data_IF_084481122836
#
_entry.id   IF_084481122836
#
_cell.length_a   1.000
_cell.length_b   1.000
_cell.length_c   1.000
_cell.angle_alpha   90.00
_cell.angle_beta   90.00
_cell.angle_gamma   90.00
#
_symmetry.space_group_name_H-M   'P 1'
#
loop_
_entity.id
_entity.type
_entity.pdbx_description
1 polymer ?
#
# COMPACT_ATOMS: atom_id res chain seq x y z
N UNK A 1 14.66 8.59 27.33
CA UNK A 1 13.73 9.00 26.02
C UNK A 1 12.60 7.51 26.84
N UNK A 2 11.74 8.01 26.52
CA UNK A 2 10.01 6.99 26.99
C UNK A 2 9.85 6.34 25.46
N UNK A 3 10.38 5.16 25.63
CA UNK A 3 9.37 4.36 24.51
C UNK A 3 8.36 3.74 24.58
N UNK A 4 6.75 4.08 24.12
CA UNK A 4 5.71 3.60 24.12
C UNK A 4 5.94 2.53 22.98
N UNK A 5 5.25 1.13 23.99
CA UNK A 5 4.58 0.23 22.71
C UNK A 5 3.29 0.31 21.93
N UNK A 6 3.27 -0.14 20.83
CA UNK A 6 2.13 0.08 19.83
C UNK A 6 1.20 -0.13 20.79
N UNK A 7 0.90 -1.23 21.90
CA UNK A 7 -0.13 -1.97 23.04
C UNK A 7 -0.29 -0.79 23.99
N UNK A 8 0.77 0.69 23.75
CA UNK A 8 0.58 1.91 25.15
C UNK A 8 0.00 2.85 24.12
N UNK A 9 0.11 2.80 23.09
CA UNK A 9 -0.21 4.04 21.59
C UNK A 9 -1.81 3.56 21.38
N UNK A 10 -1.83 2.54 21.28
CA UNK A 10 -3.06 2.37 20.44
C UNK A 10 -4.15 2.50 20.87
N UNK A 11 -5.11 1.96 22.33
CA UNK A 11 -5.71 2.30 23.06
C UNK A 11 -5.74 3.88 23.99
N UNK A 12 -4.72 4.18 23.93
CA UNK A 12 -4.56 5.59 24.20
C UNK A 12 -4.95 6.73 23.06
N UNK A 13 -4.81 6.17 22.06
CA UNK A 13 -4.47 7.33 20.47
C UNK A 13 -5.83 7.21 19.65
N UNK A 14 -6.47 5.33 19.66
CA UNK A 14 -7.51 4.92 18.67
C UNK A 14 -8.61 4.17 18.77
N UNK A 15 -10.07 5.00 19.12
CA UNK A 15 -11.05 4.19 19.76
C UNK A 15 -11.08 2.46 18.69
N UNK A 16 -11.22 1.52 18.87
CA UNK A 16 -11.74 0.33 18.09
C UNK A 16 -12.38 0.49 17.41
N UNK A 17 -13.99 1.42 17.22
CA UNK A 17 -14.71 0.92 16.91
C UNK A 17 -14.46 2.45 15.81
N UNK A 18 -13.27 2.90 15.30
CA UNK A 18 -13.31 3.36 14.38
C UNK A 18 -12.67 2.97 13.06
N UNK A 19 -12.57 1.82 12.84
CA UNK A 19 -12.19 0.84 11.55
C UNK A 19 -10.84 1.26 11.86
N UNK A 20 -9.82 1.19 12.63
CA UNK A 20 -8.44 1.97 11.98
C UNK A 20 -7.35 0.58 11.08
N UNK A 21 -6.41 0.96 10.57
CA UNK A 21 -5.63 0.09 9.60
C UNK A 21 -3.74 0.75 9.88
N UNK A 22 -2.72 -0.12 10.39
CA UNK A 22 -1.56 0.32 10.37
C UNK A 22 -1.50 0.46 8.80
N UNK A 23 -0.37 0.82 8.34
CA UNK A 23 0.16 0.87 7.19
C UNK A 23 1.25 1.58 6.61
N UNK A 24 1.76 1.98 5.59
CA UNK A 24 3.08 2.69 5.29
C UNK A 24 4.06 1.47 5.27
N UNK A 25 5.47 2.33 5.30
CA UNK A 25 6.83 1.66 5.16
C UNK A 25 7.49 1.16 6.22
N UNK A 26 6.87 1.68 7.22
CA UNK A 26 6.45 0.21 8.54
C UNK A 26 6.29 -0.82 8.44
N UNK A 27 5.16 -0.79 8.15
CA UNK A 27 4.93 -2.32 7.93
C UNK A 27 5.16 -3.62 7.10
N UNK A 28 5.83 -2.48 5.69
CA UNK A 28 6.68 -3.23 4.96
C UNK A 28 8.05 -3.90 5.54
N UNK A 29 8.88 -2.61 5.69
CA UNK A 29 9.88 -2.53 6.60
C UNK A 29 9.93 -4.22 7.71
N UNK A 30 8.71 -3.92 8.37
CA UNK A 30 8.46 -5.07 9.55
C UNK A 30 8.75 -6.50 8.83
N UNK A 31 7.96 -6.78 8.02
CA UNK A 31 7.49 -8.07 7.24
C UNK A 31 8.87 -8.31 6.28
N UNK A 32 9.21 -7.31 5.50
CA UNK A 32 10.48 -8.34 4.72
C UNK A 32 11.78 -7.96 5.30
N UNK A 33 11.81 -7.10 6.78
CA UNK A 33 13.07 -6.95 7.25
C UNK A 33 14.23 -5.87 6.47
N UNK A 34 13.88 -5.37 5.80
CA UNK A 34 14.54 -4.93 4.64
C UNK A 34 14.96 -3.61 4.89
N UNK A 35 14.83 -2.77 5.85
CA UNK A 35 15.83 -1.44 6.58
C UNK A 35 14.61 -1.20 7.90
N UNK A 36 15.37 -0.54 9.03
CA UNK A 36 14.39 0.55 9.84
C UNK A 36 13.71 1.02 9.56
N UNK A 37 12.69 1.59 9.93
CA UNK A 37 11.41 2.20 9.52
C UNK A 37 10.69 2.86 10.81
N UNK A 38 10.86 4.22 10.91
CA UNK A 38 10.43 4.94 12.52
C UNK A 38 9.08 5.74 12.47
N UNK A 39 8.60 5.62 11.45
CA UNK A 39 7.45 6.55 11.47
C UNK A 39 6.40 5.33 11.57
N UNK A 40 5.06 5.81 11.57
CA UNK A 40 3.81 5.03 12.23
C UNK A 40 2.66 5.73 11.28
N UNK A 41 2.32 5.28 10.32
CA UNK A 41 0.79 5.06 9.51
C UNK A 41 -0.13 4.46 10.09
N UNK A 42 -1.14 5.11 10.49
CA UNK A 42 -2.48 4.93 10.72
C UNK A 42 -3.35 5.20 9.58
N UNK A 43 -4.27 4.50 8.90
CA UNK A 43 -5.11 5.00 8.55
C UNK A 43 -6.63 4.64 8.74
N UNK A 44 -7.57 5.57 8.72
CA UNK A 44 -9.05 5.42 8.84
C UNK A 44 -10.21 5.70 7.77
N UNK A 45 -11.30 5.14 8.01
CA UNK A 45 -12.23 5.33 6.57
C UNK A 45 -12.23 6.54 6.18
N UNK A 46 -12.28 7.15 4.77
CA UNK A 46 -12.54 7.86 4.59
C UNK A 46 -12.93 9.41 5.11
N UNK A 47 -14.56 8.51 5.53
CA UNK A 47 -15.89 9.11 6.38
C UNK A 47 -15.40 9.36 7.75
N UNK A 48 -14.05 8.83 8.65
CA UNK A 48 -13.67 9.28 9.50
C UNK A 48 -13.63 10.70 9.63
N UNK A 49 -14.16 11.67 11.20
CA UNK A 49 -13.80 12.52 11.54
C UNK A 49 -12.31 12.82 12.19
N UNK A 50 -11.45 13.53 11.94
CA UNK A 50 -10.00 13.58 12.62
C UNK A 50 -10.57 15.28 13.52
N UNK A 51 -11.48 15.67 13.88
CA UNK A 51 -12.02 16.09 14.97
C UNK A 51 -11.10 15.76 16.12
N UNK A 52 -11.25 14.47 16.45
CA UNK A 52 -10.66 13.54 17.51
C UNK A 52 -9.55 13.61 18.08
N UNK A 53 -8.51 13.98 17.07
CA UNK A 53 -7.36 13.78 16.42
C UNK A 53 -6.57 14.97 16.47
N UNK A 54 -7.83 16.57 16.68
CA UNK A 54 -7.09 18.07 16.17
C UNK A 54 -7.15 18.41 17.46
N UNK A 55 -5.64 18.76 18.12
CA UNK A 55 -5.05 19.12 18.85
C UNK A 55 -5.78 20.23 19.44
N UNK A 56 -6.67 21.29 18.86
CA UNK A 56 -7.30 22.82 19.52
C UNK A 56 -8.77 21.66 19.64
N UNK A 57 -9.11 21.00 19.59
CA UNK A 57 -10.32 20.31 20.09
C UNK A 57 -10.66 19.25 20.92
N UNK A 58 -9.36 18.32 21.20
CA UNK A 58 -9.16 17.01 21.46
C UNK A 58 -7.80 17.38 22.90
N UNK A 59 -7.88 17.81 23.96
CA UNK A 59 -6.90 18.54 24.99
C UNK A 59 -6.16 16.92 24.81
N UNK A 60 -7.12 15.76 25.13
CA UNK A 60 -6.94 14.71 25.92
C UNK A 60 -5.57 14.13 24.91
N UNK A 61 -5.89 13.48 23.60
CA UNK A 61 -5.09 13.71 22.75
C UNK A 61 -3.86 14.52 22.53
N UNK A 62 -4.00 15.63 22.65
CA UNK A 62 -3.05 16.43 22.75
C UNK A 62 -1.68 16.00 23.92
N UNK A 63 -2.34 15.98 24.65
CA UNK A 63 -1.70 15.90 25.74
C UNK A 63 -0.97 14.52 26.14
N UNK A 64 -1.92 13.55 25.60
CA UNK A 64 -0.90 12.09 25.58
C UNK A 64 0.11 12.20 24.70
N UNK A 65 -0.11 13.14 23.38
CA UNK A 65 1.02 12.98 22.41
C UNK A 65 2.07 13.68 23.06
N UNK A 66 1.81 14.62 23.74
CA UNK A 66 3.13 15.60 24.60
C UNK A 66 3.51 14.68 25.70
N UNK A 67 2.69 14.11 26.56
CA UNK A 67 3.37 13.37 27.34
C UNK A 67 4.35 11.70 26.62
N UNK A 68 4.23 11.62 26.10
CA UNK A 68 4.79 10.81 25.00
C UNK A 68 5.97 11.11 23.96
N UNK A 69 6.07 12.39 24.48
CA UNK A 69 7.31 13.38 23.81
C UNK A 69 7.13 14.15 22.49
N UNK A 70 6.07 14.11 21.98
CA UNK A 70 5.60 15.01 20.88
C UNK A 70 6.35 16.45 21.07
N UNK A 71 6.71 17.04 19.61
CA UNK A 71 7.58 17.63 19.72
C UNK A 71 6.94 18.92 19.05
N UNK A 72 5.78 18.47 17.89
CA UNK A 72 5.33 19.31 17.13
C UNK A 72 3.87 18.28 16.94
N UNK A 73 2.89 18.85 16.60
CA UNK A 73 1.36 18.55 15.68
C UNK A 73 1.10 19.07 14.88
N UNK A 74 0.60 18.67 14.04
CA UNK A 74 0.01 19.59 12.57
C UNK A 74 -0.77 19.07 11.95
N UNK A 75 -2.24 19.42 12.00
CA UNK A 75 -3.76 19.22 11.11
C UNK A 75 -3.52 19.60 9.72
N UNK A 76 -3.73 18.40 8.95
CA UNK A 76 -4.11 18.83 7.36
C UNK A 76 -5.79 17.99 7.03
N UNK A 77 -6.32 18.71 5.46
CA UNK A 77 -7.13 18.18 5.46
C UNK A 77 -7.71 16.41 5.96
N UNK A 78 -7.00 16.22 5.66
CA UNK A 78 -6.78 14.49 5.76
C UNK A 78 -5.90 13.94 6.24
N UNK A 79 -5.34 14.09 7.30
CA UNK A 79 -4.39 13.47 8.18
C UNK A 79 -3.81 14.59 9.24
N UNK A 80 -3.76 14.07 10.62
CA UNK A 80 -3.05 14.25 11.48
C UNK A 80 -1.39 14.22 11.69
N UNK A 81 -0.66 14.71 11.94
CA UNK A 81 0.70 14.16 11.99
C UNK A 81 1.35 14.94 13.16
N UNK A 82 1.72 13.71 14.18
CA UNK A 82 2.71 14.27 15.27
C UNK A 82 4.05 13.63 14.78
N UNK A 83 5.17 14.76 15.04
CA UNK A 83 6.54 14.29 15.79
C UNK A 83 6.76 13.97 16.70
N UNK A 84 8.10 13.30 17.11
CA UNK A 84 8.62 12.74 17.91
C UNK A 84 10.29 12.70 17.62
N UNK A 85 11.14 13.30 18.30
CA UNK A 85 12.42 12.68 18.02
C UNK A 85 13.13 11.80 17.26
N UNK A 86 12.74 10.73 17.30
CA UNK A 86 12.94 9.17 16.61
C UNK A 86 11.70 8.73 15.57
N UNK A 87 10.97 9.81 15.26
CA UNK A 87 9.91 9.13 13.97
C UNK A 87 9.18 9.78 14.54
N UNK A 88 7.30 9.58 13.42
CA UNK A 88 6.42 10.38 13.35
C UNK A 88 5.59 9.54 13.50
N UNK A 89 4.01 10.05 13.53
CA UNK A 89 3.16 9.60 14.05
C UNK A 89 2.41 10.17 12.74
N UNK A 90 1.39 9.35 11.63
CA UNK A 90 0.30 9.96 11.17
C UNK A 90 -1.01 9.82 10.71
N UNK A 91 -1.61 9.74 11.25
CA UNK A 91 -3.37 9.41 11.24
C UNK A 91 -3.84 9.84 9.85
N UNK A 92 -4.06 9.27 8.97
CA UNK A 92 -5.07 9.29 7.76
C UNK A 92 -6.13 9.37 7.74
N UNK A 93 -7.50 10.02 7.11
CA UNK A 93 -8.63 9.36 6.82
C UNK A 93 -8.86 9.51 5.09
N UNK A 94 -8.36 7.88 4.87
CA UNK A 94 -8.51 7.44 4.00
C UNK A 94 -8.44 6.03 3.19
N UNK A 95 -9.50 6.16 2.69
CA UNK A 95 -9.78 4.35 2.07
C UNK A 95 -8.70 3.75 1.36
N UNK A 96 -7.98 2.60 1.59
CA UNK A 96 -7.42 1.70 1.05
C UNK A 96 -7.74 1.54 -0.88
N UNK A 97 -5.90 1.99 -1.48
CA UNK A 97 -6.50 1.60 -2.60
C UNK A 97 -5.13 0.41 -3.29
N UNK A 98 -6.04 -0.84 -3.87
CA UNK A 98 -6.61 -0.87 -3.86
C UNK A 98 -7.31 -1.31 -2.56
N UNK A 99 -8.75 -1.32 -2.91
CA UNK A 99 -10.54 -1.49 -1.39
C UNK A 99 -9.97 -3.00 -1.52
N UNK A 100 -8.44 -3.57 -0.92
CA UNK A 100 -8.69 -4.89 -0.08
C UNK A 100 -8.90 -4.94 0.79
N UNK A 101 -9.27 -5.94 1.46
CA UNK A 101 -9.82 -6.46 2.96
C UNK A 101 -8.24 -6.25 3.89
N UNK A 102 -8.39 -6.02 4.74
CA UNK A 102 -6.97 -5.64 5.70
C UNK A 102 -6.75 -7.45 6.24
N UNK A 103 -5.84 -7.22 6.63
CA UNK A 103 -4.98 -8.65 7.12
C UNK A 103 -4.71 -8.24 8.68
N UNK A 104 -5.23 -9.71 9.54
CA UNK A 104 -5.42 -9.56 10.98
C UNK A 104 -3.57 -10.04 11.04
N UNK A 105 -3.29 -9.20 12.25
CA UNK A 105 -2.39 -9.57 12.79
C UNK A 105 -2.09 -9.05 14.30
N UNK A 106 -0.82 -9.63 14.73
CA UNK A 106 -0.84 -9.55 16.23
C UNK A 106 0.70 -8.60 16.74
N UNK A 107 0.68 -7.33 17.48
CA UNK A 107 1.78 -6.81 17.42
C UNK A 107 1.62 -6.39 18.64
N UNK A 108 2.94 -6.86 19.82
CA UNK A 108 3.22 -6.77 20.88
C UNK A 108 1.73 -7.50 21.85
N UNK A 109 1.60 -8.31 21.27
CA UNK A 109 0.45 -9.31 22.36
C UNK A 109 -1.18 -8.48 21.92
N UNK A 110 -1.22 -7.43 21.01
CA UNK A 110 -2.32 -7.07 20.47
C UNK A 110 -2.98 -7.15 19.41
N UNK A 111 -4.25 -7.50 18.88
CA UNK A 111 -4.78 -7.52 18.16
C UNK A 111 -4.53 -6.22 16.92
N UNK A 112 -4.55 -6.32 15.94
CA UNK A 112 -4.64 -5.50 14.88
C UNK A 112 -4.43 -5.50 13.14
N UNK A 113 -4.92 -4.23 13.12
CA UNK A 113 -5.56 -4.78 11.13
C UNK A 113 -4.51 -4.00 11.04
N UNK A 114 -3.57 -4.61 9.87
CA UNK A 114 -3.07 -4.17 8.41
C UNK A 114 -3.20 -4.25 6.90
N UNK A 115 -3.02 -2.69 6.49
CA UNK A 115 -3.39 -2.65 4.78
C UNK A 115 -2.69 -3.37 4.04
N UNK A 116 -3.19 -4.04 3.24
CA UNK A 116 -2.43 -5.52 1.99
C UNK A 116 -1.44 -4.52 1.61
N UNK A 117 -0.01 -5.72 1.19
CA UNK A 117 1.27 -4.71 0.91
C UNK A 117 0.12 -3.93 -0.52
N UNK A 118 -0.09 -4.43 -1.19
CA UNK A 118 -0.64 -3.99 -2.49
C UNK A 118 -1.30 -2.62 -2.17
N UNK A 119 -2.05 -2.45 -1.45
CA UNK A 119 -2.68 -1.09 -0.59
C UNK A 119 -1.52 -0.22 -0.47
N UNK A 120 -0.61 -0.70 0.26
CA UNK A 120 0.63 0.51 1.03
C UNK A 120 1.58 0.53 -0.47
N UNK A 121 2.03 0.00 -1.41
CA UNK A 121 2.61 -0.16 -2.42
C UNK A 121 2.07 1.25 -3.49
N UNK A 122 0.36 0.43 -3.90
CA UNK A 122 -0.26 1.84 -4.37
C UNK A 122 -0.13 3.23 -4.22
N UNK A 123 -0.19 2.79 -2.72
CA UNK A 123 -0.02 4.63 -2.16
C UNK A 123 0.74 5.13 -1.92
N UNK A 124 2.05 4.44 -2.35
CA UNK A 124 3.42 4.80 -2.80
C UNK A 124 3.85 5.33 -4.10
N UNK A 125 3.11 4.76 -5.05
CA UNK A 125 3.69 5.22 -6.71
C UNK A 125 2.22 6.21 -6.82
N UNK A 126 0.71 5.91 -6.77
CA UNK A 126 -0.19 7.23 -6.98
C UNK A 126 0.11 7.93 -5.76
N UNK A 127 -0.17 8.06 -4.33
CA UNK A 127 -0.09 9.51 -3.59
C UNK A 127 0.87 10.22 -4.33
N UNK A 128 2.71 9.67 -4.28
CA UNK A 128 3.73 10.46 -4.34
C UNK A 128 4.30 10.72 -5.45
N UNK A 129 3.83 9.78 -6.75
CA UNK A 129 3.76 9.76 -7.83
C UNK A 129 5.39 10.52 -8.24
N UNK A 130 5.37 11.33 -9.12
CA UNK A 130 6.46 12.14 -9.12
C UNK A 130 7.42 12.53 -8.01
N UNK A 131 7.68 12.49 -6.91
CA UNK A 131 8.20 12.76 -5.81
C UNK A 131 8.63 11.76 -4.48
N UNK A 132 8.49 10.07 -5.45
CA UNK A 132 8.41 9.36 -4.79
C UNK A 132 9.94 9.33 -3.67
N UNK A 133 9.76 9.42 -2.51
CA UNK A 133 11.28 9.52 -1.86
C UNK A 133 12.01 8.17 -1.75
N UNK A 134 13.07 7.92 -1.61
CA UNK A 134 14.18 6.76 -1.69
C UNK A 134 14.10 5.94 -0.84
N UNK A 135 13.07 6.03 0.02
CA UNK A 135 12.66 4.77 0.71
C UNK A 135 11.30 3.98 0.51
N UNK A 136 10.62 4.92 -0.98
CA UNK A 136 9.57 4.59 -1.45
C UNK A 136 10.15 3.72 -2.58
N UNK A 137 11.28 4.25 -3.22
CA UNK A 137 11.88 3.75 -4.36
C UNK A 137 12.46 2.26 -4.36
N UNK A 138 12.84 1.88 -3.07
CA UNK A 138 13.49 0.91 -2.01
C UNK A 138 12.62 0.18 -2.19
N UNK A 139 11.35 0.07 -1.13
CA UNK A 139 10.62 -0.19 -0.86
C UNK A 139 9.81 -1.30 -2.16
N UNK A 140 9.83 -0.63 -2.85
CA UNK A 140 8.93 -1.14 -4.58
C UNK A 140 10.01 -2.03 -5.06
N UNK A 141 11.35 -1.65 -4.89
CA UNK A 141 12.19 -3.01 -5.76
C UNK A 141 12.31 -3.98 -4.87
N UNK A 142 12.15 -3.81 -3.77
CA UNK A 142 12.39 -5.06 -2.72
C UNK A 142 10.86 -5.83 -2.82
N UNK A 143 9.91 -5.33 -3.49
CA UNK A 143 8.68 -5.59 -3.38
C UNK A 143 8.30 -6.95 -4.31
N UNK A 144 9.41 -6.85 -5.51
CA UNK A 144 9.36 -7.80 -6.51
C UNK A 144 10.26 -8.72 -6.35
N UNK A 145 11.07 -8.66 -4.90
CA UNK A 145 11.50 -9.97 -4.68
C UNK A 145 10.75 -10.82 -3.91
N UNK A 146 9.91 -10.06 -2.66
CA UNK A 146 9.45 -10.61 -1.34
C UNK A 146 7.81 -11.07 -1.71
N UNK A 147 7.39 -9.99 -2.36
CA UNK A 147 5.83 -9.93 -3.01
C UNK A 147 5.88 -9.77 -4.30
N UNK A 148 6.06 -10.35 -5.26
CA UNK A 148 5.81 -9.75 -6.74
C UNK A 148 4.27 -9.59 -6.84
N UNK A 149 3.15 -10.35 -6.30
CA UNK A 149 1.77 -10.28 -6.70
C UNK A 149 1.39 -8.76 -6.22
N UNK A 150 1.97 -8.16 -5.07
CA UNK A 150 1.11 -7.11 -4.29
C UNK A 150 2.20 -6.34 -5.11
N UNK A 151 3.19 -6.22 -5.43
CA UNK A 151 3.80 -5.08 -6.81
C UNK A 151 2.71 -4.89 -7.62
N UNK A 152 2.85 -5.89 -8.51
CA UNK A 152 2.10 -5.86 -9.55
C UNK A 152 0.44 -5.64 -9.58
N UNK A 153 -0.11 -5.75 -8.79
CA UNK A 153 -1.51 -5.52 -8.27
C UNK A 153 -1.74 -4.09 -7.99
N UNK A 154 -0.16 -3.36 -7.04
CA UNK A 154 -0.08 -1.83 -6.96
C UNK A 154 0.05 -1.41 -8.09
N UNK A 155 1.19 -1.60 -9.10
CA UNK A 155 1.32 -1.13 -10.69
C UNK A 155 -0.09 -1.35 -11.24
N UNK A 156 -0.79 -2.17 -11.67
CA UNK A 156 -1.73 -2.18 -12.57
C UNK A 156 -2.80 -1.63 -11.76
N UNK A 157 -2.62 -0.92 -10.90
CA UNK A 157 -3.80 0.24 -10.06
C UNK A 157 -3.65 1.59 -10.46
N UNK A 158 -2.38 2.20 -10.97
CA UNK A 158 -2.39 3.36 -10.95
C UNK A 158 -2.07 3.46 -12.96
N UNK A 159 -2.60 4.06 -13.13
CA UNK A 159 -3.41 4.58 -14.78
C UNK A 159 -2.08 5.13 -15.31
N UNK A 160 -1.64 4.30 -16.84
CA UNK A 160 -0.98 3.97 -17.59
C UNK A 160 0.02 5.57 -17.61
N UNK A 161 -0.47 6.31 -17.59
CA UNK A 161 0.41 7.13 -17.93
C UNK A 161 0.97 7.80 -17.34
N UNK A 162 0.37 7.90 -15.63
CA UNK A 162 0.95 8.05 -14.30
C UNK A 162 2.28 6.68 -14.27
N UNK A 163 1.82 5.64 -14.55
CA UNK A 163 2.91 4.84 -14.48
C UNK A 163 3.91 4.99 -15.37
N UNK A 164 3.95 5.22 -16.77
CA UNK A 164 5.05 6.05 -17.48
C UNK A 164 6.06 6.73 -17.09
N UNK A 165 4.77 7.97 -16.55
CA UNK A 165 5.64 9.14 -15.92
C UNK A 165 6.53 8.83 -14.47
N UNK A 166 6.08 7.98 -13.81
CA UNK A 166 6.78 7.31 -12.77
C UNK A 166 8.34 6.60 -13.32
N UNK A 167 8.21 5.93 -14.34
CA UNK A 167 8.89 5.34 -14.42
C UNK A 167 10.17 5.67 -15.28
N UNK A 168 9.52 6.77 -15.66
CA UNK A 168 10.47 7.92 -16.49
C UNK A 168 11.68 8.84 -15.02
N UNK A 169 10.79 9.49 -14.10
CA UNK A 169 11.55 10.17 -13.08
C UNK A 169 12.28 9.17 -12.79
N UNK A 170 12.03 8.23 -12.54
CA UNK A 170 13.03 6.98 -11.36
C UNK A 170 14.58 6.92 -12.47
N UNK A 171 14.14 6.72 -13.65
CA UNK A 171 15.27 6.87 -14.81
C UNK A 171 16.26 8.22 -14.66
N UNK A 172 15.53 9.44 -14.25
CA UNK A 172 16.55 10.91 -14.62
C UNK A 172 16.55 10.91 -13.20
N UNK A 173 16.36 10.06 -12.05
CA UNK A 173 16.72 10.64 -11.03
C UNK A 173 17.23 9.90 -10.36
N UNK A 174 18.01 8.62 -11.25
CA UNK A 174 19.21 7.97 -10.26
C UNK A 174 20.00 8.40 -9.68
N UNK A 175 20.99 9.57 -10.27
CA UNK A 175 21.88 10.09 -9.61
C UNK A 175 21.77 10.30 -8.51
N UNK A 176 20.70 11.39 -8.15
CA UNK A 176 19.94 11.81 -7.12
C UNK A 176 20.00 10.90 -5.79
N UNK A 177 18.58 10.07 -6.32
CA UNK A 177 18.71 8.91 -5.45
C UNK A 177 19.90 8.45 -4.55
N UNK A 178 20.98 8.28 -5.77
CA UNK A 178 22.63 7.17 -5.26
C UNK A 178 22.91 7.89 -4.14
N UNK A 179 23.19 9.52 -4.38
CA UNK A 179 23.63 10.56 -3.61
C UNK A 179 22.75 10.54 -2.26
N UNK A 180 21.67 9.92 -1.90
CA UNK A 180 20.66 10.81 -0.73
C UNK A 180 20.44 9.27 -0.31
N UNK A 181 20.17 8.15 -0.79
CA UNK A 181 19.89 6.90 -0.65
C UNK A 181 20.73 6.39 0.74
N UNK A 182 21.69 6.02 1.05
CA UNK A 182 22.63 5.85 2.24
C UNK A 182 22.15 6.69 3.76
N UNK A 183 21.57 7.90 3.25
CA UNK A 183 21.29 8.98 4.44
C UNK A 183 20.09 8.56 4.71
N UNK A 184 19.22 7.73 4.27
CA UNK A 184 17.59 8.05 4.42
C UNK A 184 17.31 6.77 4.67
N UNK A 185 17.81 5.86 4.23
CA UNK A 185 17.53 4.12 3.94
C UNK A 185 18.13 3.57 5.59
N UNK A 186 17.32 3.76 6.85
CA UNK A 186 18.23 3.65 7.77
C UNK A 186 18.75 1.83 7.93
N UNK A 187 20.10 1.58 7.95
CA UNK A 187 20.08 -0.11 8.80
C UNK A 187 19.49 -0.91 7.44
N UNK A 188 20.01 -0.74 6.35
CA UNK A 188 19.46 -1.69 4.99
C UNK A 188 20.34 -2.84 5.30
N UNK A 189 18.91 -4.06 5.10
CA UNK A 189 19.80 -5.35 5.16
C UNK A 189 20.55 -5.92 4.02
N UNK A 190 21.67 -6.40 4.52
CA UNK A 190 22.70 -6.84 3.42
C UNK A 190 22.30 -7.49 2.37
N UNK A 191 21.36 -8.07 2.48
CA UNK A 191 20.46 -8.78 1.11
C UNK A 191 20.07 -7.60 -0.11
N UNK A 192 19.88 -6.38 0.19
CA UNK A 192 19.33 -5.84 -0.75
C UNK A 192 20.09 -4.40 -0.30
N UNK A 193 21.54 -4.74 -0.39
CA UNK A 193 22.52 -3.22 0.06
C UNK A 193 22.51 -2.93 -1.32
N UNK A 194 22.56 -3.91 -2.84
CA UNK A 194 22.84 -3.17 -4.39
C UNK A 194 21.46 -2.44 -4.44
N UNK A 195 20.33 -2.49 -4.10
CA UNK A 195 19.20 -1.55 -3.88
C UNK A 195 20.16 -0.32 -3.76
N UNK A 196 20.72 -0.11 -2.83
CA UNK A 196 21.03 1.80 -2.94
C UNK A 196 21.50 1.77 -3.90
N UNK A 197 22.13 1.51 -4.78
CA UNK A 197 22.21 1.85 -6.13
C UNK A 197 22.05 1.92 -7.54
N UNK A 198 21.22 0.37 -7.25
CA UNK A 198 20.32 0.26 -8.27
C UNK A 198 18.72 0.36 -8.91
N UNK A 199 18.18 0.70 -7.19
CA UNK A 199 16.63 0.42 -7.33
C UNK A 199 16.13 1.54 -8.38
N UNK A 200 16.62 2.83 -8.44
CA UNK A 200 15.69 3.82 -9.63
C UNK A 200 15.80 2.42 -11.03
N UNK A 201 16.53 2.31 -11.50
CA UNK A 201 15.93 1.53 -12.92
C UNK A 201 15.74 0.04 -12.85
N UNK A 202 15.58 -0.51 -11.70
CA UNK A 202 15.44 -1.64 -11.22
C UNK A 202 13.52 -1.12 -11.16
N UNK A 203 13.07 -0.24 -10.38
CA UNK A 203 11.65 -0.07 -10.15
C UNK A 203 11.23 0.56 -11.54
N UNK A 204 11.65 1.24 -12.11
CA UNK A 204 11.33 1.98 -13.61
C UNK A 204 10.74 0.35 -14.49
N UNK A 205 12.27 -0.38 -14.73
CA UNK A 205 11.84 -1.76 -15.17
C UNK A 205 10.58 -2.45 -14.69
N UNK A 206 10.71 -2.64 -14.20
CA UNK A 206 8.98 -3.54 -12.39
C UNK A 206 7.75 -3.11 -12.95
N UNK A 207 7.32 -1.33 -12.93
CA UNK A 207 6.66 -0.79 -13.25
C UNK A 207 6.20 -1.00 -14.38
N UNK A 208 7.18 -1.00 -15.55
CA UNK A 208 7.18 -1.92 -17.03
C UNK A 208 6.60 -2.71 -16.76
N UNK A 209 7.20 -3.81 -16.59
CA UNK A 209 7.76 -5.67 -16.84
C UNK A 209 5.94 -6.10 -16.14
N UNK A 210 5.91 -5.11 -14.95
CA UNK A 210 4.54 -6.00 -14.26
C UNK A 210 3.09 -5.19 -14.72
N UNK A 211 3.20 -4.40 -15.76
CA UNK A 211 1.99 -3.88 -16.06
C UNK A 211 0.87 -5.37 -16.89
N UNK A 212 -0.26 -5.02 -16.75
CA UNK A 212 -1.04 -5.97 -17.73
C UNK A 212 -0.75 -5.54 -19.08
N UNK A 213 -0.54 -6.95 -20.24
CA UNK A 213 -0.75 -6.43 -21.45
C UNK A 213 -2.13 -7.39 -22.26
N UNK A 214 -2.60 -8.35 -21.88
CA UNK A 214 -3.84 -8.92 -21.64
C UNK A 214 -4.12 -9.82 -20.79
N UNK A 215 -5.38 -9.93 -21.22
CA UNK A 215 -6.18 -10.76 -20.50
C UNK A 215 -7.22 -11.58 -20.99
N UNK A 216 -7.49 -12.54 -21.05
CA UNK A 216 -8.64 -13.62 -21.27
C UNK A 216 -9.10 -13.89 -20.21
N UNK A 217 -10.62 -14.67 -20.77
CA UNK A 217 -11.69 -15.73 -19.84
C UNK A 217 -12.15 -16.68 -20.55
N UNK A 218 -11.88 -18.01 -20.33
CA UNK A 218 -12.49 -18.92 -20.64
C UNK A 218 -13.22 -19.16 -19.75
N UNK A 219 -14.68 -19.77 -20.19
CA UNK A 219 -15.96 -20.06 -19.27
C UNK A 219 -15.96 -21.55 -19.43
N UNK A 220 -15.76 -22.26 -18.56
CA UNK A 220 -16.11 -23.68 -18.82
C UNK A 220 -17.23 -24.63 -18.28
N UNK A 221 -17.51 -25.65 -19.29
CA UNK A 221 -18.60 -25.89 -19.03
C UNK A 221 -19.13 -26.86 -17.74
N UNK A 222 -18.20 -26.52 -16.95
CA UNK A 222 -18.85 -26.87 -15.65
C UNK A 222 -19.02 -25.95 -13.98
N UNK A 223 -19.46 -24.70 -15.15
CA UNK A 223 -19.38 -23.79 -14.20
C UNK A 223 -18.67 -22.97 -13.71
N UNK A 224 -17.53 -23.24 -14.44
CA UNK A 224 -16.11 -22.22 -14.19
C UNK A 224 -16.04 -21.43 -14.86
N UNK A 225 -15.32 -20.34 -14.49
CA UNK A 225 -14.41 -19.29 -15.03
C UNK A 225 -13.02 -19.26 -14.64
N UNK A 226 -12.10 -19.20 -15.78
CA UNK A 226 -10.71 -18.92 -15.49
C UNK A 226 -10.67 -17.43 -16.19
N UNK A 227 -9.64 -16.95 -15.35
CA UNK A 227 -9.04 -15.31 -15.90
C UNK A 227 -7.75 -15.40 -16.25
N UNK A 228 -7.11 -15.32 -17.29
CA UNK A 228 -5.29 -15.26 -17.06
C UNK A 228 -5.16 -14.14 -18.10
N UNK A 229 -4.06 -13.34 -17.33
CA UNK A 229 -3.60 -12.24 -17.20
C UNK A 229 -1.92 -12.41 -17.70
N UNK A 230 -1.43 -11.62 -18.98
CA UNK A 230 -0.42 -11.95 -18.94
C UNK A 230 0.29 -9.90 -18.97
N UNK A 231 1.62 -9.79 -18.35
CA UNK A 231 2.65 -9.07 -18.34
C UNK A 231 3.43 -8.27 -19.55
N UNK A 232 3.51 -7.45 -19.51
CA UNK A 232 4.37 -6.61 -20.66
C UNK A 232 5.81 -7.99 -20.42
N UNK A 233 6.24 -8.31 -19.21
CA UNK A 233 7.45 -8.48 -19.38
C UNK A 233 7.65 -10.10 -19.39
N UNK A 234 5.89 -10.38 -19.67
CA UNK A 234 5.53 -12.11 -19.97
C UNK A 234 5.41 -13.27 -19.08
N UNK A 235 4.75 -12.12 -17.59
CA UNK A 235 4.48 -12.88 -16.82
C UNK A 235 2.92 -13.69 -16.88
N UNK A 236 2.95 -14.85 -16.57
CA UNK A 236 1.27 -15.65 -16.44
C UNK A 236 0.61 -15.62 -15.54
N UNK A 237 -0.31 -15.11 -15.01
CA UNK A 237 -0.96 -15.90 -13.68
C UNK A 237 -2.67 -16.25 -14.39
N UNK A 238 -2.90 -17.03 -14.02
CA UNK A 238 -4.48 -17.59 -13.75
C UNK A 238 -5.22 -17.65 -12.64
N UNK A 239 -6.53 -17.59 -12.43
CA UNK A 239 -7.12 -18.10 -11.90
C UNK A 239 -8.75 -18.44 -11.66
N UNK A 240 -9.00 -20.07 -11.44
CA UNK A 240 -10.31 -20.48 -11.43
C UNK A 240 -11.15 -20.12 -10.56
N UNK A 241 -12.38 -19.68 -10.49
CA UNK A 241 -13.17 -19.08 -10.28
C UNK A 241 -14.60 -19.70 -9.88
N UNK A 242 -15.46 -20.24 -9.36
CA UNK A 242 -17.06 -20.49 -9.35
C UNK A 242 -17.91 -19.97 -8.88
N UNK A 243 -18.11 -18.90 -9.00
CA UNK A 243 -18.89 -17.76 -9.10
C UNK A 243 -18.00 -15.71 -9.41
N UNK A 244 -19.01 -15.62 -9.78
CA UNK A 244 -18.38 -13.44 -10.08
C UNK A 244 -17.91 -13.20 -9.14
N UNK A 245 -18.17 -13.38 -7.78
CA UNK A 245 -18.20 -12.68 -6.48
C UNK A 245 -16.68 -13.32 -5.74
N UNK A 246 -16.66 -14.63 -6.40
CA UNK A 246 -14.84 -15.03 -6.53
C UNK A 246 -13.94 -14.50 -7.49
N UNK A 247 -14.59 -14.42 -8.52
CA UNK A 247 -13.54 -14.01 -9.84
C UNK A 247 -13.17 -12.62 -9.73
N UNK A 248 -14.28 -11.88 -9.22
CA UNK A 248 -14.23 -10.25 -8.65
C UNK A 248 -12.72 -10.13 -7.66
N UNK A 249 -12.87 -10.79 -6.54
CA UNK A 249 -11.90 -10.78 -5.79
C UNK A 249 -10.69 -11.04 -6.05
N UNK A 250 -10.24 -12.16 -7.09
CA UNK A 250 -9.76 -12.78 -7.74
C UNK A 250 -8.99 -11.29 -8.55
N UNK A 251 -9.72 -10.55 -9.24
CA UNK A 251 -9.86 -9.89 -10.12
C UNK A 251 -9.07 -8.46 -9.19
N UNK A 252 -9.18 -8.38 -8.23
CA UNK A 252 -9.00 -7.19 -7.62
C UNK A 252 -7.22 -7.81 -7.02
N UNK A 253 -7.14 -8.52 -6.40
CA UNK A 253 -5.87 -8.84 -6.19
C UNK A 253 -4.98 -8.88 -7.18
N UNK A 254 -5.73 -8.79 -8.19
CA UNK A 254 -4.77 -8.65 -9.25
C UNK A 254 -4.43 -7.63 -9.97
N UNK A 255 -5.07 -6.62 -9.70
CA UNK A 255 -5.15 -5.13 -10.06
C UNK A 255 -6.23 -4.80 -11.30
N UNK A 256 -7.07 -5.61 -12.00
CA UNK A 256 -7.65 -5.88 -12.89
C UNK A 256 -8.99 -5.28 -12.80
N UNK A 257 -9.27 -4.33 -12.06
CA UNK A 257 -10.54 -3.44 -11.26
C UNK A 257 -11.42 -2.56 -12.75
N UNK A 258 -9.89 -1.68 -13.32
CA UNK A 258 -10.71 -1.15 -15.02
C UNK A 258 -10.60 -2.00 -15.91
N UNK A 259 -10.94 -2.87 -15.49
CA UNK A 259 -11.21 -4.20 -16.36
C UNK A 259 -12.45 -4.43 -16.32
N UNK A 260 -12.81 -4.52 -15.18
CA UNK A 260 -14.36 -5.32 -14.12
C UNK A 260 -14.89 -3.85 -14.14
N UNK A 261 -14.73 -2.54 -14.12
CA UNK A 261 -15.49 -1.65 -13.95
C UNK A 261 -15.47 -0.92 -15.07
N UNK A 262 -14.63 -0.89 -15.95
CA UNK A 262 -15.02 -0.28 -17.35
C UNK A 262 -16.39 -0.77 -18.49
N UNK A 263 -16.57 -1.99 -18.56
CA UNK A 263 -17.53 -2.49 -19.40
C UNK A 263 -19.13 -2.14 -18.47
N UNK A 264 -18.96 -2.49 -17.06
CA UNK A 264 -19.90 -3.16 -16.65
C UNK A 264 -20.38 -2.21 -15.78
N UNK A 265 -19.51 -0.77 -15.43
CA UNK A 265 -19.61 0.58 -14.60
C UNK A 265 -19.91 0.37 -13.01
N UNK A 266 -20.51 -0.87 -12.86
CA UNK A 266 -20.42 -1.53 -11.39
C UNK A 266 -19.64 -2.45 -10.66
N UNK A 267 -19.17 -3.40 -9.90
CA UNK A 267 -18.80 -4.14 -9.11
C UNK A 267 -20.21 -5.87 -9.18
N UNK A 268 -21.59 -4.63 -8.94
CA UNK A 268 -22.45 -5.77 -8.67
C UNK A 268 -22.53 -6.18 -10.22
N UNK A 269 -22.79 -5.11 -11.13
CA UNK A 269 -23.40 -5.59 -12.59
C UNK A 269 -22.20 -6.68 -13.17
N UNK A 270 -21.36 -6.49 -12.92
CA UNK A 270 -19.94 -7.33 -13.12
C UNK A 270 -20.16 -9.01 -13.07
N UNK A 271 -20.41 -8.98 -11.35
CA UNK A 271 -21.05 -10.36 -10.58
C UNK A 271 -22.18 -10.63 -10.98
N UNK A 272 -23.22 -9.87 -11.46
CA UNK A 272 -24.19 -10.61 -12.33
C UNK A 272 -23.92 -11.05 -13.47
N UNK A 273 -23.42 -10.24 -14.48
CA UNK A 273 -23.42 -11.02 -15.91
C UNK A 273 -22.30 -12.41 -15.72
N UNK A 274 -21.37 -12.40 -15.02
CA UNK A 274 -20.35 -13.38 -14.60
C UNK A 274 -21.19 -14.93 -13.77
N UNK A 275 -21.86 -14.73 -13.14
CA UNK A 275 -22.82 -15.59 -12.59
C UNK A 275 -24.05 -15.88 -13.69
N UNK A 276 -24.19 -14.69 -14.77
CA UNK A 276 -25.20 -16.07 -15.63
C UNK A 276 -24.80 -16.45 -16.68
N UNK A 277 -23.58 -16.00 -16.98
CA UNK A 277 -22.42 -17.13 -17.89
C UNK A 277 -22.36 -18.41 -17.41
N UNK A 278 -21.84 -18.63 -16.20
CA UNK A 278 -21.66 -19.86 -15.13
C UNK A 278 -22.99 -20.45 -15.40
N UNK A 279 -23.77 -20.39 -16.01
CA UNK A 279 -25.31 -21.54 -15.32
C UNK A 279 -25.80 -21.89 -16.86
#
# INVERSE_FOLDING_TARGET
MVRATLAELLPTVIDSDLGWWLGGGTVLAAQWEHRLSTDLDIFLPAEASLTTFDPRWAPDFRDAMLGLGATRMEVQQRSVKTWFPAGRLEITALDPVPALPPRAARIDGSDARLLENASILCGKLYGRGRRMPERDVFDVCVAATEDPDALRCAVNHVGPDTRREIAHLLAIGADMYRESAPEVILEPAPRFADLLEEAPERAAELIRDETWASTDFDYALEGAVTVTARTVGGTVVSRTCRSGQALAAAMLGMGLEEMMLGPYGTMRAFVQEVDTRLR
#
